data_IF_189486171838
#
_entry.id   IF_189486171838
#
_cell.length_a   1.000
_cell.length_b   1.000
_cell.length_c   1.000
_cell.angle_alpha   90.00
_cell.angle_beta   90.00
_cell.angle_gamma   90.00
#
_symmetry.space_group_name_H-M   'P 1'
#
loop_
_entity.id
_entity.type
_entity.pdbx_description
1 polymer ?
#
# COMPACT_ATOMS: atom_id res chain seq x y z
N UNK A 1 -15.19 12.57 4.57
CA UNK A 1 -15.01 11.42 3.69
C UNK A 1 -13.30 11.76 3.23
N UNK A 2 -12.71 10.49 3.26
CA UNK A 2 -11.28 10.63 2.94
C UNK A 2 -10.94 10.17 1.83
N UNK A 3 -10.63 11.25 0.67
CA UNK A 3 -10.57 10.77 -0.67
C UNK A 3 -9.04 10.38 -0.98
N UNK A 4 -8.75 9.75 -1.61
CA UNK A 4 -6.81 9.34 -1.89
C UNK A 4 -7.15 9.72 -3.39
N UNK A 5 -5.62 10.14 -4.09
CA UNK A 5 -5.17 10.46 -5.27
C UNK A 5 -5.27 8.81 -5.71
N UNK A 6 -5.15 8.86 -6.97
CA UNK A 6 -4.53 7.41 -7.33
C UNK A 6 -4.42 8.02 -9.06
N UNK A 7 -3.42 6.93 -9.51
CA UNK A 7 -3.25 7.28 -11.22
C UNK A 7 -3.36 5.42 -11.41
N UNK A 8 -4.24 5.48 -12.53
CA UNK A 8 -4.10 4.29 -13.43
C UNK A 8 -3.44 4.02 -14.26
N UNK A 9 -3.77 2.57 -14.88
CA UNK A 9 -2.12 2.49 -15.81
C UNK A 9 -2.86 3.20 -17.04
N UNK A 10 -3.74 3.93 -17.56
CA UNK A 10 -3.69 4.88 -18.68
C UNK A 10 -2.82 6.30 -18.25
N UNK A 11 -2.48 6.34 -17.23
CA UNK A 11 -1.61 7.60 -16.38
C UNK A 11 -2.96 8.68 -16.19
N UNK A 12 -4.22 8.68 -16.49
CA UNK A 12 -4.81 9.50 -15.74
C UNK A 12 -4.74 9.47 -14.15
N UNK A 13 -5.20 10.21 -13.49
CA UNK A 13 -5.45 10.85 -12.28
C UNK A 13 -6.52 10.81 -11.65
N UNK A 14 -7.16 10.22 -10.46
CA UNK A 14 -8.68 10.67 -10.41
C UNK A 14 -8.19 10.29 -8.72
N UNK A 15 -9.75 10.65 -8.09
CA UNK A 15 -9.63 10.84 -6.28
C UNK A 15 -11.08 10.17 -6.18
N UNK A 16 -10.66 8.74 -5.45
CA UNK A 16 -10.87 7.82 -5.13
C UNK A 16 -11.36 7.42 -3.50
N UNK A 17 -12.32 7.61 -3.27
CA UNK A 17 -12.82 7.27 -1.67
C UNK A 17 -12.11 5.42 -1.15
N UNK A 18 -11.71 6.10 0.09
CA UNK A 18 -10.95 4.69 0.58
C UNK A 18 -11.41 3.13 0.39
N UNK A 19 -12.93 3.08 0.43
CA UNK A 19 -12.98 1.71 0.03
C UNK A 19 -12.84 1.34 -1.30
N UNK A 20 -13.35 2.28 -2.57
CA UNK A 20 -12.54 2.21 -3.27
C UNK A 20 -11.27 1.36 -3.94
N UNK A 21 -10.42 2.81 -3.28
CA UNK A 21 -9.06 2.41 -3.30
C UNK A 21 -8.73 1.35 -3.02
N UNK A 22 -9.36 0.04 -1.92
CA UNK A 22 -8.69 -1.01 -1.80
C UNK A 22 -9.22 -1.48 -2.85
N UNK A 23 -10.83 -1.67 -3.48
CA UNK A 23 -10.65 -2.67 -4.58
C UNK A 23 -9.86 -2.42 -5.80
N UNK A 24 -9.64 -1.32 -6.16
CA UNK A 24 -8.61 -1.07 -7.31
C UNK A 24 -7.36 -1.58 -7.20
N UNK A 25 -6.58 -1.51 -6.01
CA UNK A 25 -5.86 -2.34 -5.25
C UNK A 25 -5.81 -4.29 -5.91
N UNK A 26 -6.91 -4.46 -5.32
CA UNK A 26 -6.69 -5.79 -5.33
C UNK A 26 -7.05 -6.33 -6.86
N UNK A 27 -7.87 -5.16 -7.47
CA UNK A 27 -8.02 -5.57 -9.10
C UNK A 27 -7.00 -5.29 -9.85
N UNK A 28 -5.54 -4.80 -9.04
CA UNK A 28 -4.58 -4.55 -10.17
C UNK A 28 -4.92 -2.80 -11.08
N UNK A 29 -5.95 -2.41 -11.12
CA UNK A 29 -6.38 -1.38 -11.98
C UNK A 29 -5.48 0.05 -11.71
N UNK A 30 -4.78 0.26 -10.79
CA UNK A 30 -4.04 1.38 -10.14
C UNK A 30 -2.73 1.11 -10.30
N UNK A 31 -1.53 2.31 -10.83
CA UNK A 31 -0.07 1.98 -10.89
C UNK A 31 0.30 2.40 -8.91
N UNK A 32 -0.32 3.63 -8.97
CA UNK A 32 -0.01 4.24 -7.36
C UNK A 32 -1.31 5.24 -7.32
N UNK A 33 -1.07 5.35 -5.58
CA UNK A 33 -1.60 6.10 -4.98
C UNK A 33 -1.29 6.84 -3.72
N UNK A 34 -1.76 8.27 -3.29
CA UNK A 34 -1.42 9.37 -2.45
C UNK A 34 -1.73 8.89 -1.29
N UNK A 35 -0.72 8.37 -0.09
CA UNK A 35 -0.99 8.61 1.09
C UNK A 35 -0.38 9.65 1.75
N UNK A 36 -0.79 9.99 3.24
CA UNK A 36 0.26 10.91 3.67
C UNK A 36 1.50 11.33 4.13
N UNK A 37 2.12 10.17 3.60
CA UNK A 37 3.48 10.11 3.84
C UNK A 37 4.33 10.14 2.24
N UNK A 38 3.18 10.16 0.87
CA UNK A 38 3.77 9.65 -0.23
C UNK A 38 2.81 8.84 -0.82
N UNK A 39 3.61 8.69 -2.63
CA UNK A 39 2.84 7.78 -3.73
C UNK A 39 3.30 6.44 -3.20
N UNK A 40 2.38 5.49 -2.89
CA UNK A 40 2.96 3.98 -3.33
C UNK A 40 2.50 3.59 -3.96
N UNK A 41 3.17 2.42 -4.54
CA UNK A 41 2.91 1.26 -5.66
C UNK A 41 2.45 0.48 -5.44
N UNK A 42 1.40 -0.21 -5.44
CA UNK A 42 0.56 -1.38 -5.34
C UNK A 42 1.47 -2.61 -6.31
N UNK A 43 2.15 -3.30 -5.34
CA UNK A 43 2.96 -4.90 -6.39
C UNK A 43 4.20 -4.12 -6.27
N UNK A 44 4.83 -2.88 -5.73
CA UNK A 44 6.24 -2.68 -5.48
C UNK A 44 6.30 -2.56 -4.23
N UNK A 45 5.67 -1.59 -3.78
CA UNK A 45 5.90 -1.06 -2.12
C UNK A 45 4.72 -2.00 -1.44
N UNK A 46 5.25 -2.42 -0.14
CA UNK A 46 4.64 -3.33 0.93
C UNK A 46 2.98 -2.51 0.81
N UNK A 47 2.39 -2.84 0.27
CA UNK A 47 0.96 -2.30 0.91
C UNK A 47 -0.06 -2.99 2.07
N UNK A 48 0.59 -2.31 3.30
CA UNK A 48 0.27 -3.17 4.62
C UNK A 48 -0.08 -4.20 4.18
N UNK A 49 0.52 -5.08 4.98
CA UNK A 49 0.69 -6.47 5.87
C UNK A 49 0.00 -6.31 6.80
N UNK A 50 -1.23 -6.39 6.39
CA UNK A 50 -1.94 -7.37 7.72
C UNK A 50 -1.53 -8.59 8.05
N UNK A 51 -0.29 -8.65 8.79
CA UNK A 51 -0.21 -9.89 9.71
C UNK A 51 -0.38 -11.27 8.99
N UNK A 52 0.33 -11.11 7.57
CA UNK A 52 0.27 -12.83 7.26
C UNK A 52 2.07 -13.14 7.36
N UNK A 53 2.60 -13.34 8.78
CA UNK A 53 3.01 -14.38 9.04
C UNK A 53 3.43 -15.40 8.11
N UNK A 54 4.51 -15.19 7.25
CA UNK A 54 4.65 -16.21 5.82
C UNK A 54 6.14 -15.78 5.19
N UNK A 55 6.83 -14.91 6.01
CA UNK A 55 8.16 -14.37 5.54
C UNK A 55 9.16 -14.95 6.88
N UNK A 56 9.99 -16.35 6.24
CA UNK A 56 10.90 -16.57 7.18
C UNK A 56 12.44 -15.64 7.12
N UNK A 57 12.49 -15.08 7.68
CA UNK A 57 13.65 -14.22 8.15
C UNK A 57 13.91 -13.64 9.12
N UNK A 58 15.25 -14.19 9.36
CA UNK A 58 15.47 -14.46 10.91
C UNK A 58 15.79 -13.25 11.93
N UNK A 59 15.65 -11.91 11.23
CA UNK A 59 16.30 -11.12 12.02
C UNK A 59 15.27 -9.91 12.68
N UNK A 60 14.58 -10.25 13.22
CA UNK A 60 13.19 -9.61 13.46
C UNK A 60 13.09 -9.64 15.09
N UNK A 61 13.87 -10.09 15.78
CA UNK A 61 13.55 -10.36 17.04
C UNK A 61 15.15 -9.99 18.07
N UNK A 62 16.31 -9.26 17.63
CA UNK A 62 17.38 -8.79 17.90
C UNK A 62 17.04 -7.22 18.08
N UNK A 63 16.28 -6.29 17.99
CA UNK A 63 16.37 -4.89 17.46
C UNK A 63 14.86 -3.97 18.38
N UNK A 64 14.02 -5.22 19.56
CA UNK A 64 13.10 -4.98 20.41
C UNK A 64 13.57 -5.10 21.90
N UNK A 65 14.72 -5.64 22.02
CA UNK A 65 15.82 -5.37 23.47
C UNK A 65 17.11 -5.33 23.15
N UNK A 66 17.88 -4.07 24.34
CA UNK A 66 18.88 -4.01 24.10
C UNK A 66 18.97 -2.34 23.69
N UNK A 67 19.03 -0.76 24.42
CA UNK A 67 19.64 -1.40 25.97
C UNK A 67 18.72 -0.27 26.40
#
# INVERSE_FOLDING_TARGET
MREVPVVYQDGMMDMVETQALQNLIEQDSIVKFQRADGWVYPGIDPVRRFAHRNYKGPERRLADMIY
#
